data_IF_371793135444
#
_entry.id   IF_371793135444
#
_cell.length_a   1.000
_cell.length_b   1.000
_cell.length_c   1.000
_cell.angle_alpha   90.00
_cell.angle_beta   90.00
_cell.angle_gamma   90.00
#
_symmetry.space_group_name_H-M   'P 1'
#
loop_
_entity.id
_entity.type
_entity.pdbx_description
1 polymer ?
#
# COMPACT_ATOMS: atom_id res chain seq x y z
N UNK A 1 2.25 -10.41 22.38
CA UNK A 1 1.82 -10.21 21.31
C UNK A 1 0.94 -10.67 20.78
N UNK A 2 -0.23 -9.91 20.66
CA UNK A 2 -1.98 -9.66 20.33
C UNK A 2 -2.01 -8.65 18.97
N UNK A 3 -0.83 -9.27 17.99
CA UNK A 3 -1.77 -7.76 16.85
C UNK A 3 -3.06 -8.63 16.33
N UNK A 4 -3.76 -7.57 16.39
CA UNK A 4 -4.91 -8.37 15.80
C UNK A 4 -5.10 -8.14 13.95
N UNK A 5 -5.41 -9.77 14.22
CA UNK A 5 -5.82 -10.14 12.45
C UNK A 5 -7.43 -10.09 12.86
N UNK A 6 -7.44 -8.75 13.50
CA UNK A 6 -9.36 -8.43 12.95
C UNK A 6 -9.51 -7.65 11.72
N UNK A 7 -10.50 -7.82 10.94
CA UNK A 7 -10.61 -6.25 9.80
C UNK A 7 -10.32 -5.18 10.59
N UNK A 8 -9.48 -4.18 10.58
CA UNK A 8 -9.67 -2.85 11.51
C UNK A 8 -10.60 -2.05 10.66
N UNK A 9 -11.83 -1.93 11.10
CA UNK A 9 -12.64 -0.65 11.05
C UNK A 9 -12.09 0.28 10.74
N UNK A 10 -12.32 1.14 9.70
CA UNK A 10 -11.59 2.52 9.21
C UNK A 10 -11.78 3.53 10.41
N UNK A 11 -13.09 3.59 10.82
CA UNK A 11 -13.40 4.58 12.46
C UNK A 11 -12.50 4.06 13.37
N UNK A 12 -12.17 2.66 14.09
CA UNK A 12 -11.10 1.88 14.92
C UNK A 12 -9.78 2.85 14.59
N UNK A 13 -9.20 2.66 13.22
CA UNK A 13 -8.10 2.87 12.48
C UNK A 13 -7.80 4.15 12.95
N UNK A 14 -8.93 5.71 12.75
CA UNK A 14 -8.61 6.35 12.89
C UNK A 14 -8.50 7.27 14.75
N UNK A 15 -9.11 6.65 15.33
CA UNK A 15 -9.13 6.46 16.85
C UNK A 15 -8.03 5.92 17.49
N UNK A 16 -7.45 4.89 17.27
CA UNK A 16 -6.12 4.74 17.58
C UNK A 16 -4.90 5.42 17.71
N UNK A 17 -4.00 5.33 18.38
CA UNK A 17 -2.34 5.89 18.78
C UNK A 17 -1.58 4.49 18.55
N UNK A 18 -1.77 3.75 18.49
CA UNK A 18 -0.85 2.45 17.88
C UNK A 18 -0.13 2.48 16.62
N UNK A 19 -0.43 3.89 16.13
CA UNK A 19 0.60 3.78 14.81
C UNK A 19 1.42 4.76 14.87
N UNK A 20 3.01 5.00 14.27
CA UNK A 20 3.80 6.22 13.84
C UNK A 20 2.99 7.32 13.42
N UNK A 21 2.36 8.30 13.76
CA UNK A 21 1.81 9.39 12.86
C UNK A 21 2.36 9.76 11.68
N UNK A 22 1.66 9.91 10.20
CA UNK A 22 2.76 10.64 9.21
C UNK A 22 3.77 9.70 8.69
N UNK A 23 3.89 8.68 8.98
CA UNK A 23 4.43 7.21 8.35
C UNK A 23 3.69 6.39 8.04
N UNK A 24 4.17 5.79 6.45
CA UNK A 24 3.35 4.99 5.53
C UNK A 24 4.51 3.97 5.17
N UNK A 25 3.97 2.97 4.82
CA UNK A 25 5.27 2.07 3.73
C UNK A 25 4.23 1.64 2.63
N UNK A 26 4.77 1.63 1.34
CA UNK A 26 4.10 1.08 0.04
C UNK A 26 4.80 -0.27 -0.63
N UNK A 27 4.57 -0.70 -0.72
CA UNK A 27 5.17 -2.22 -1.47
C UNK A 27 4.45 -2.70 -2.81
N UNK A 28 5.28 -2.59 -4.06
CA UNK A 28 5.90 -2.62 -5.65
C UNK A 28 5.44 -4.31 -5.43
N UNK A 29 4.58 -5.03 -5.56
CA UNK A 29 5.10 -6.53 -5.86
C UNK A 29 5.15 -6.53 -7.58
N UNK A 30 6.09 -6.85 -8.12
CA UNK A 30 6.42 -7.23 -9.46
C UNK A 30 6.45 -8.76 -9.64
N UNK A 31 5.48 -9.16 -10.88
CA UNK A 31 5.00 -10.52 -11.05
C UNK A 31 5.67 -10.84 -12.55
N UNK A 32 6.90 -11.62 -12.61
CA UNK A 32 7.54 -11.92 -13.81
C UNK A 32 6.84 -13.70 -14.27
N UNK A 33 6.68 -13.43 -16.06
CA UNK A 33 6.16 -14.88 -16.36
C UNK A 33 6.08 -14.87 -18.11
N UNK A 34 6.36 -15.87 -18.89
CA UNK A 34 6.75 -15.68 -20.12
C UNK A 34 7.28 -13.95 -20.78
N UNK A 35 7.72 -13.78 -20.04
CA UNK A 35 8.52 -12.53 -20.67
C UNK A 35 7.57 -11.24 -20.75
N UNK A 36 6.67 -11.71 -19.21
CA UNK A 36 5.40 -10.18 -19.73
C UNK A 36 5.94 -10.15 -17.58
N UNK A 37 6.28 -8.39 -17.65
CA UNK A 37 6.27 -8.23 -16.42
C UNK A 37 4.98 -7.35 -16.15
N UNK A 38 4.25 -7.86 -14.74
CA UNK A 38 2.83 -6.92 -14.12
C UNK A 38 3.02 -6.49 -12.64
N UNK A 39 2.87 -5.73 -12.11
CA UNK A 39 2.35 -5.27 -10.49
C UNK A 39 1.01 -5.62 -9.89
N UNK A 40 1.17 -5.86 -9.28
CA UNK A 40 0.29 -6.42 -8.12
C UNK A 40 -0.78 -5.28 -7.74
N UNK A 41 -1.62 -4.91 -8.13
CA UNK A 41 -2.82 -3.93 -6.98
C UNK A 41 -3.99 -4.14 -6.60
N UNK A 42 -4.15 -3.59 -5.35
CA UNK A 42 -5.50 -3.50 -4.82
C UNK A 42 -6.47 -2.84 -5.37
N UNK A 43 -7.67 -3.24 -5.57
CA UNK A 43 -8.96 -2.35 -5.48
C UNK A 43 -9.31 -1.78 -4.41
N UNK A 44 -9.84 -0.72 -4.18
CA UNK A 44 -10.30 -0.02 -2.90
C UNK A 44 -11.70 -0.24 -3.36
N UNK A 45 -12.44 -0.21 -2.06
CA UNK A 45 -13.79 -0.65 -1.84
C UNK A 45 -14.62 0.13 -2.33
N UNK A 46 -14.63 1.62 -1.93
CA UNK A 46 -15.99 2.45 -2.24
C UNK A 46 -15.44 3.47 -3.65
N UNK A 47 -14.32 3.18 -4.14
CA UNK A 47 -13.99 3.99 -5.35
C UNK A 47 -13.58 3.00 -6.49
N UNK A 48 -13.59 3.89 -7.74
CA UNK A 48 -13.00 2.90 -8.98
C UNK A 48 -11.42 3.33 -8.67
N UNK A 49 -10.73 3.35 -7.91
CA UNK A 49 -9.23 3.58 -8.04
C UNK A 49 -8.55 2.17 -7.54
N UNK A 50 -6.85 2.41 -7.57
CA UNK A 50 -6.43 0.93 -7.47
C UNK A 50 -5.15 1.78 -6.82
N UNK A 51 -4.68 0.58 -5.44
CA UNK A 51 -3.23 1.25 -4.84
C UNK A 51 -2.51 -0.20 -4.82
N UNK A 52 -1.02 -0.04 -4.53
CA UNK A 52 0.11 -1.24 -4.34
C UNK A 52 -0.59 -1.21 -3.01
N UNK A 53 -0.55 -2.63 -2.25
CA UNK A 53 -0.14 -3.24 -1.20
C UNK A 53 0.62 -2.02 -0.24
N UNK A 54 -0.16 -1.59 0.57
CA UNK A 54 0.44 -0.01 1.67
C UNK A 54 -0.27 0.17 2.94
N UNK A 55 0.16 0.45 3.98
CA UNK A 55 -0.47 1.09 4.98
C UNK A 55 0.54 1.51 6.64
N UNK A 56 0.03 1.96 7.21
CA UNK A 56 0.89 2.78 8.24
C UNK A 56 1.84 1.15 9.67
N UNK A 57 2.69 1.79 9.91
CA UNK A 57 4.01 1.53 10.60
C UNK A 57 3.30 1.32 12.43
N UNK A 58 3.32 0.15 12.85
CA UNK A 58 2.55 -0.16 14.17
C UNK A 58 3.97 0.89 15.24
N UNK A 59 3.58 1.34 16.61
CA UNK A 59 4.58 1.68 17.58
C UNK A 59 5.51 0.51 17.82
N UNK A 60 5.04 -0.58 18.03
CA UNK A 60 6.31 -1.72 18.38
C UNK A 60 6.63 -3.02 17.61
N UNK A 61 6.43 -2.44 15.97
CA UNK A 61 7.14 -3.18 14.95
C UNK A 61 8.09 -1.98 14.32
N UNK A 62 9.09 -3.16 14.02
CA UNK A 62 10.32 -2.21 12.78
C UNK A 62 9.65 -1.78 11.41
N UNK A 63 10.07 -1.29 10.47
CA UNK A 63 9.73 -1.01 9.28
C UNK A 63 9.76 -1.76 8.39
N UNK A 64 11.40 -3.17 8.26
CA UNK A 64 10.80 -3.82 7.30
C UNK A 64 9.61 -5.09 7.86
N UNK A 65 9.10 -5.15 9.11
CA UNK A 65 8.62 -5.99 9.59
C UNK A 65 7.12 -5.59 9.02
N UNK A 66 6.44 -4.15 9.34
CA UNK A 66 5.52 -3.25 8.72
C UNK A 66 5.52 -3.71 7.24
N UNK A 67 6.29 -3.80 6.48
CA UNK A 67 6.37 -4.36 5.05
C UNK A 67 6.75 -5.36 4.41
N UNK A 68 6.75 -6.32 5.58
CA UNK A 68 6.24 -7.81 5.53
C UNK A 68 4.57 -8.53 5.98
N UNK A 69 4.42 -7.86 6.89
CA UNK A 69 3.03 -7.89 7.66
C UNK A 69 2.37 -7.09 6.92
N UNK A 70 2.18 -5.69 5.92
CA UNK A 70 1.23 -5.31 5.38
C UNK A 70 1.01 -6.04 3.88
N UNK A 71 2.08 -6.27 3.50
CA UNK A 71 1.89 -7.51 2.08
C UNK A 71 1.13 -8.78 2.10
N UNK A 72 1.54 -9.58 3.26
CA UNK A 72 0.53 -10.80 3.78
C UNK A 72 -0.56 -10.64 4.43
N UNK A 73 -0.51 -9.58 5.22
CA UNK A 73 -2.35 -9.08 5.33
C UNK A 73 -3.06 -8.39 4.16
N UNK A 74 -2.64 -7.67 3.54
CA UNK A 74 -3.21 -7.30 1.96
C UNK A 74 -3.46 -8.14 0.67
N UNK A 75 -2.74 -9.05 0.45
CA UNK A 75 -2.52 -9.74 -0.42
C UNK A 75 -2.55 -11.65 -0.04
N UNK A 76 -2.37 -11.84 0.86
CA UNK A 76 -2.01 -13.08 0.96
C UNK A 76 -0.95 -14.45 0.90
N UNK A 77 0.28 -13.44 0.28
CA UNK A 77 1.33 -13.32 -0.27
C UNK A 77 2.60 -13.36 0.76
N UNK A 78 3.27 -14.38 1.06
CA UNK A 78 4.55 -15.20 1.93
C UNK A 78 5.72 -15.09 1.39
N UNK A 79 6.34 -15.81 1.99
CA UNK A 79 8.15 -15.96 1.71
C UNK A 79 8.51 -14.99 0.76
N UNK A 80 8.34 -13.89 0.69
CA UNK A 80 8.42 -12.38 0.22
C UNK A 80 10.10 -11.79 0.57
N UNK A 81 11.00 -11.47 -0.47
CA UNK A 81 12.19 -10.96 -0.40
C UNK A 81 11.62 -9.51 -0.60
N UNK A 82 11.51 -8.18 0.38
CA UNK A 82 11.37 -7.25 0.14
C UNK A 82 12.76 -6.42 0.30
N UNK A 83 13.02 -5.42 -0.50
CA UNK A 83 14.17 -4.96 -0.53
C UNK A 83 13.10 -2.89 -0.54
N UNK A 84 13.96 -2.57 0.42
CA UNK A 84 13.73 -0.86 0.33
C UNK A 84 14.07 -0.25 -0.73
N UNK A 85 13.61 0.70 -1.33
CA UNK A 85 14.26 1.27 -2.44
C UNK A 85 13.92 2.57 -2.90
N UNK A 86 13.22 3.33 -1.97
CA UNK A 86 13.17 5.10 -1.96
C UNK A 86 12.25 5.05 -0.85
N UNK A 87 12.23 6.30 -0.39
CA UNK A 87 11.48 7.44 0.64
C UNK A 87 10.99 8.48 0.16
N UNK A 88 9.73 8.33 -0.16
CA UNK A 88 8.94 9.74 -0.89
C UNK A 88 8.71 10.61 0.54
N UNK A 89 9.18 11.98 0.29
CA UNK A 89 8.84 12.71 1.67
C UNK A 89 8.67 13.90 1.10
N UNK A 90 8.47 14.11 -0.51
CA UNK A 90 8.09 15.55 -0.97
C UNK A 90 7.20 16.56 -0.01
N UNK A 91 7.37 17.79 -0.12
CA UNK A 91 6.12 18.40 0.53
C UNK A 91 4.76 18.61 -0.05
N UNK A 92 4.73 18.64 -1.30
CA UNK A 92 3.51 18.35 -1.96
C UNK A 92 2.76 17.15 -2.44
N UNK A 93 3.23 16.14 -1.72
CA UNK A 93 2.94 14.58 -1.43
C UNK A 93 1.65 14.92 -0.88
N UNK A 94 0.62 14.31 -1.53
CA UNK A 94 -1.04 13.60 -0.49
C UNK A 94 -1.48 15.01 -0.86
N UNK A 95 -1.61 16.00 -1.95
CA UNK A 95 -2.46 16.84 -2.29
C UNK A 95 -3.76 16.49 -2.81
N UNK A 96 -4.07 15.11 -3.34
CA UNK A 96 -5.37 15.74 -3.41
C UNK A 96 -5.99 14.68 -2.02
N UNK A 97 -7.43 14.93 -2.65
CA UNK A 97 -8.64 14.97 -1.52
C UNK A 97 -9.02 13.35 -1.30
N UNK A 98 -8.06 12.27 -0.97
CA UNK A 98 -8.58 10.98 -1.32
C UNK A 98 -8.91 10.35 0.32
N UNK A 99 -8.34 10.77 1.28
CA UNK A 99 -8.64 10.84 2.52
C UNK A 99 -10.04 11.74 3.09
N UNK A 100 -9.97 12.95 2.87
CA UNK A 100 -11.36 13.61 3.08
C UNK A 100 -12.52 12.87 2.42
N UNK A 101 -12.66 12.02 0.86
CA UNK A 101 -13.43 11.52 0.37
C UNK A 101 -13.70 9.93 0.93
N UNK A 102 -12.52 9.15 1.71
CA UNK A 102 -13.28 8.05 2.48
C UNK A 102 -13.92 8.33 3.78
N UNK A 103 -13.27 9.37 4.07
CA UNK A 103 -14.06 10.15 5.51
C UNK A 103 -15.47 10.33 5.67
N UNK A 104 -16.02 11.12 4.33
CA UNK A 104 -17.33 11.57 3.94
C UNK A 104 -17.77 10.22 3.41
N UNK A 105 -17.31 9.28 2.56
CA UNK A 105 -18.07 8.28 2.72
C UNK A 105 -18.69 7.61 3.39
N UNK A 106 -17.67 7.40 4.26
CA UNK A 106 -18.22 6.61 5.73
C UNK A 106 -19.05 7.45 6.83
N UNK A 107 -19.55 8.84 6.69
CA UNK A 107 -19.73 9.73 7.03
C UNK A 107 -19.17 9.66 8.98
N UNK A 108 -17.72 9.43 8.45
CA UNK A 108 -17.12 9.95 9.88
C UNK A 108 -16.97 10.81 10.26
N UNK A 109 -16.97 11.31 11.46
CA UNK A 109 -16.79 12.46 12.51
C UNK A 109 -15.30 12.88 12.73
N UNK A 110 -14.38 13.68 11.80
CA UNK A 110 -13.39 13.59 12.24
C UNK A 110 -12.39 15.17 11.83
N UNK A 111 -11.62 15.74 12.88
CA UNK A 111 -11.54 16.93 12.86
C UNK A 111 -10.41 17.08 11.68
N UNK A 112 -10.24 18.39 11.06
CA UNK A 112 -10.06 18.82 9.98
C UNK A 112 -8.08 18.82 10.79
N UNK A 113 -7.88 18.94 11.47
CA UNK A 113 -6.47 19.07 11.55
C UNK A 113 -5.94 17.51 12.31
N UNK A 114 -7.18 16.15 12.30
CA UNK A 114 -7.02 15.17 12.42
C UNK A 114 -5.40 14.46 11.82
N UNK A 115 -4.70 13.56 12.47
CA UNK A 115 -3.45 13.33 11.78
C UNK A 115 -3.24 12.39 10.01
N UNK A 116 -4.92 12.22 9.77
CA UNK A 116 -4.85 11.26 8.30
C UNK A 116 -4.88 12.24 7.32
N UNK A 117 -5.14 13.44 7.43
CA UNK A 117 -5.06 14.59 6.70
C UNK A 117 -3.75 15.38 6.46
N UNK A 118 -2.72 14.86 7.05
CA UNK A 118 -1.21 15.48 7.57
C UNK A 118 -0.70 15.04 6.21
N UNK A 119 0.68 15.37 5.92
CA UNK A 119 1.49 15.04 4.90
C UNK A 119 2.12 14.05 5.50
N UNK A 120 2.30 12.81 4.51
CA UNK A 120 2.59 11.11 4.61
C UNK A 120 4.20 11.59 4.59
N UNK A 121 5.05 10.28 4.73
CA UNK A 121 6.26 9.99 4.36
C UNK A 121 5.96 8.67 4.11
N UNK A 122 6.62 8.44 2.58
CA UNK A 122 6.43 6.77 2.57
C UNK A 122 7.29 6.20 2.44
N UNK A 123 7.67 5.14 2.81
CA UNK A 123 9.23 4.14 2.61
C UNK A 123 8.16 2.89 1.88
N UNK A 124 9.09 3.21 0.62
CA UNK A 124 8.94 2.43 -0.72
C UNK A 124 10.07 0.90 -0.62
N UNK A 125 9.12 0.03 -0.61
CA UNK A 125 9.63 -1.84 -1.16
C UNK A 125 9.13 -2.01 -2.21
N UNK A 126 10.00 -2.99 -2.71
CA UNK A 126 9.55 -4.23 -3.91
C UNK A 126 10.03 -5.38 -4.03
N UNK A 127 9.38 -6.06 -4.58
CA UNK A 127 9.86 -7.29 -4.61
C UNK A 127 9.41 -8.18 -6.01
N UNK A 128 10.06 -8.85 -6.46
CA UNK A 128 9.97 -9.81 -8.05
C UNK A 128 9.84 -11.36 -7.48
N UNK A 129 8.21 -11.82 -8.13
CA UNK A 129 8.02 -12.66 -7.94
C UNK A 129 7.57 -13.55 -9.48
N UNK A 130 7.18 -15.08 -9.30
CA UNK A 130 6.63 -15.67 -10.41
C UNK A 130 5.09 -15.31 -10.32
N UNK A 131 4.34 -14.97 -10.55
CA UNK A 131 3.28 -14.62 -10.44
C UNK A 131 2.14 -15.72 -10.58
N UNK A 132 2.47 -16.70 -11.54
CA UNK A 132 2.07 -17.63 -12.05
C UNK A 132 1.81 -18.59 -10.54
N UNK A 133 2.62 -18.94 -9.58
CA UNK A 133 2.80 -19.50 -8.46
C UNK A 133 2.26 -19.02 -7.19
N UNK A 134 1.36 -17.59 -7.36
CA UNK A 134 0.71 -17.25 -6.30
C UNK A 134 -0.57 -16.80 -6.37
N UNK A 135 -0.88 -17.41 -4.98
CA UNK A 135 -2.63 -17.38 -4.71
C UNK A 135 -3.08 -15.74 -3.80
N UNK A 136 -3.30 -15.09 -4.35
CA UNK A 136 -3.66 -13.60 -3.88
C UNK A 136 -5.46 -13.53 -3.49
N UNK A 137 -5.15 -12.89 -2.25
CA UNK A 137 -7.01 -12.82 -1.44
C UNK A 137 -6.87 -11.73 -0.92
N UNK A 138 -8.09 -11.00 -1.59
CA UNK A 138 -8.21 -9.64 -1.18
C UNK A 138 -8.44 -9.34 0.42
N UNK A 139 -7.89 -8.80 0.88
CA UNK A 139 -8.35 -8.41 2.63
C UNK A 139 -9.97 -7.40 2.74
N UNK A 140 -10.16 -7.39 3.82
CA UNK A 140 -11.60 -6.77 4.35
C UNK A 140 -11.58 -5.24 4.00
N UNK A 141 -10.17 -4.57 3.46
CA UNK A 141 -10.45 -3.04 3.05
C UNK A 141 -10.43 -3.15 1.58
N UNK A 142 -9.87 -4.09 0.46
CA UNK A 142 -9.97 -4.20 -0.66
C UNK A 142 -11.07 -5.30 -1.01
N UNK A 143 -11.41 -5.02 -2.59
CA UNK A 143 -12.47 -5.57 -3.11
C UNK A 143 -11.86 -6.76 -3.96
N UNK A 144 -10.67 -6.55 -4.47
CA UNK A 144 -10.17 -7.04 -5.76
C UNK A 144 -8.34 -6.86 -5.48
N UNK A 145 -7.67 -8.14 -5.21
CA UNK A 145 -6.38 -8.51 -5.69
C UNK A 145 -6.28 -8.84 -7.33
N UNK A 146 -5.45 -7.82 -8.22
CA UNK A 146 -5.05 -7.75 -9.64
C UNK A 146 -3.44 -7.81 -9.94
N UNK A 147 -3.65 -8.67 -10.88
CA UNK A 147 -1.95 -8.49 -11.59
C UNK A 147 -2.07 -8.28 -12.68
N UNK A 148 -1.67 -6.52 -12.93
CA UNK A 148 -2.04 -5.68 -14.20
C UNK A 148 -0.33 -5.65 -14.77
N UNK A 149 -0.69 -5.66 -16.40
CA UNK A 149 0.42 -5.10 -16.97
C UNK A 149 1.22 -3.52 -16.28
N UNK A 150 2.42 -3.86 -16.74
CA UNK A 150 2.82 -2.45 -16.22
C UNK A 150 2.83 -1.60 -17.11
N UNK A 151 2.76 -1.36 -18.77
CA UNK A 151 2.26 -0.83 -19.52
C UNK A 151 1.10 -0.65 -19.67
N UNK A 152 0.11 -0.73 -18.82
CA UNK A 152 -1.23 -0.71 -18.91
C UNK A 152 -2.16 -0.28 -17.36
N UNK A 153 -1.41 0.48 -16.65
CA UNK A 153 -2.06 0.77 -15.44
C UNK A 153 -3.65 1.42 -15.29
N UNK A 154 -4.34 0.84 -14.23
CA UNK A 154 -5.07 1.63 -13.71
C UNK A 154 -5.44 3.22 -13.53
N UNK A 155 -6.47 4.08 -13.00
CA UNK A 155 -6.33 4.65 -12.19
C UNK A 155 -5.89 4.35 -10.72
N UNK A 156 -4.96 4.82 -10.44
CA UNK A 156 -4.13 4.79 -8.77
C UNK A 156 -4.64 6.02 -7.85
N UNK A 157 -4.29 5.39 -6.53
CA UNK A 157 -4.73 6.55 -5.64
C UNK A 157 -3.23 7.24 -5.40
N UNK A 158 -3.19 8.38 -4.95
CA UNK A 158 -2.19 9.01 -4.51
C UNK A 158 -1.33 9.48 -5.61
N UNK A 159 -0.02 9.20 -5.10
CA UNK A 159 1.26 8.95 -5.89
C UNK A 159 1.49 7.69 -6.35
N UNK A 160 0.62 6.81 -6.41
CA UNK A 160 1.13 5.30 -6.43
C UNK A 160 1.64 4.81 -7.41
N UNK A 161 1.64 6.03 -8.44
CA UNK A 161 2.00 6.02 -10.17
C UNK A 161 3.52 6.47 -10.30
N UNK A 162 4.20 7.09 -9.50
CA UNK A 162 5.31 7.69 -9.32
C UNK A 162 5.77 6.23 -8.89
N UNK A 163 5.41 5.82 -7.33
CA UNK A 163 5.96 5.22 -6.25
C UNK A 163 6.27 3.46 -7.57
N UNK A 164 5.46 3.30 -8.58
CA UNK A 164 5.89 2.24 -9.39
C UNK A 164 6.62 2.54 -10.34
N UNK A 165 6.80 3.36 -11.06
CA UNK A 165 7.94 3.89 -11.54
C UNK A 165 9.13 4.17 -11.42
N UNK A 166 9.39 4.50 -10.12
CA UNK A 166 10.81 4.43 -9.06
C UNK A 166 10.89 3.34 -8.62
N UNK A 167 10.32 2.27 -8.29
CA UNK A 167 10.52 0.60 -8.36
C UNK A 167 11.03 0.17 -9.39
N UNK A 168 10.34 0.74 -10.81
CA UNK A 168 10.77 -0.57 -11.80
C UNK A 168 12.18 0.53 -12.06
N UNK A 169 12.10 1.67 -12.46
CA UNK A 169 13.80 1.98 -12.42
C UNK A 169 14.76 0.80 -11.44
N UNK A 170 14.70 1.05 -10.36
CA UNK A 170 15.03 0.52 -8.95
C UNK A 170 15.21 -0.88 -9.73
N UNK A 171 14.23 -1.75 -9.85
CA UNK A 171 14.25 -3.09 -10.50
C UNK A 171 15.21 -3.82 -11.92
N UNK A 172 15.27 -2.85 -12.73
CA UNK A 172 15.94 -2.71 -13.91
C UNK A 172 17.04 -2.41 -13.69
N UNK A 173 18.02 -2.28 -12.67
CA UNK A 173 19.48 -1.38 -12.44
C UNK A 173 20.18 -2.69 -11.77
N UNK A 174 19.38 -3.32 -10.94
CA UNK A 174 19.74 -4.71 -10.57
C UNK A 174 19.47 -5.99 -10.89
N UNK A 175 19.02 -6.16 -12.13
CA UNK A 175 18.73 -7.37 -13.04
C UNK A 175 20.06 -7.28 -14.16
#
# INVERSE_FOLDING_TARGET
MKHLHQKTNIEELLKTDDFIKQLSVDCVIFGFHNETLKVLLLKHLDFDLWSVPGGFVFQDEDIDEAAYRLVCERTNLKDLFLEQFHTFGRKDRNKDDMHHRVVQKHNLDVDENHWIYQRFVTIGYYALIDYTLSETIPDGFNAQCYWYDISNLPPLVFDHREIIETALIHLRKNL
#
